data_IF_741441293451
#
_entry.id   IF_741441293451
#
_cell.length_a   1.000
_cell.length_b   1.000
_cell.length_c   1.000
_cell.angle_alpha   90.00
_cell.angle_beta   90.00
_cell.angle_gamma   90.00
#
_symmetry.space_group_name_H-M   'P 1'
#
loop_
_entity.id
_entity.type
_entity.pdbx_description
1 polymer ?
#
# COMPACT_ATOMS: atom_id res chain seq x y z
N UNK A 1 -35.02 24.31 -25.66
CA UNK A 1 -34.05 23.56 -26.06
C UNK A 1 -32.25 23.16 -25.54
N UNK A 2 -32.03 23.30 -24.75
CA UNK A 2 -33.09 22.21 -23.15
C UNK A 2 -31.41 20.67 -23.68
N UNK A 3 -30.99 20.24 -23.09
CA UNK A 3 -30.00 18.92 -23.11
C UNK A 3 -28.76 18.74 -23.90
N UNK A 4 -27.82 19.15 -23.15
CA UNK A 4 -26.17 18.51 -23.40
C UNK A 4 -25.30 19.40 -22.37
N UNK A 5 -25.29 19.23 -21.27
CA UNK A 5 -25.00 19.94 -20.06
C UNK A 5 -25.45 19.12 -18.58
N UNK A 6 -25.60 17.86 -18.23
CA UNK A 6 -25.78 17.18 -17.33
C UNK A 6 -25.73 15.45 -17.43
N UNK A 7 -24.29 14.97 -18.38
CA UNK A 7 -24.10 13.84 -18.17
C UNK A 7 -22.73 13.48 -17.13
N UNK A 8 -22.10 14.57 -16.85
CA UNK A 8 -20.28 14.24 -16.20
C UNK A 8 -20.50 14.37 -14.99
N UNK A 9 -21.81 14.86 -14.31
CA UNK A 9 -21.63 14.43 -12.24
C UNK A 9 -22.14 13.41 -11.91
N UNK A 10 -22.83 12.31 -12.53
CA UNK A 10 -23.36 11.26 -12.36
C UNK A 10 -22.67 9.94 -12.41
N UNK A 11 -21.70 10.03 -12.38
CA UNK A 11 -21.11 8.73 -13.07
C UNK A 11 -19.65 8.59 -11.97
N UNK A 12 -19.70 9.34 -11.10
CA UNK A 12 -18.29 9.74 -9.93
C UNK A 12 -18.78 8.70 -8.76
N UNK A 13 -20.13 8.21 -8.92
CA UNK A 13 -20.70 7.53 -7.40
C UNK A 13 -21.82 6.72 -7.27
N UNK A 14 -21.05 5.47 -7.92
CA UNK A 14 -21.51 4.14 -8.45
C UNK A 14 -20.49 3.31 -8.55
N UNK A 15 -19.65 3.11 -8.24
CA UNK A 15 -18.48 1.80 -8.43
C UNK A 15 -17.33 2.10 -6.83
N UNK A 16 -17.86 1.65 -6.13
CA UNK A 16 -17.07 2.12 -4.47
C UNK A 16 -17.06 0.24 -4.32
N UNK A 17 -18.21 -0.43 -5.63
CA UNK A 17 -18.36 -1.81 -5.03
C UNK A 17 -18.26 -2.69 -5.56
N UNK A 18 -16.67 -3.42 -5.54
CA UNK A 18 -16.66 -5.47 -6.56
C UNK A 18 -16.91 -5.81 -5.06
N UNK A 19 -16.53 -5.76 -3.36
CA UNK A 19 -16.68 -6.41 -2.66
C UNK A 19 -17.43 -5.81 -1.41
N UNK A 20 -17.31 -4.38 -1.25
CA UNK A 20 -17.94 -3.45 -0.18
C UNK A 20 -19.04 -3.52 -0.44
N UNK A 21 -20.04 -3.65 0.87
CA UNK A 21 -21.46 -3.15 0.21
C UNK A 21 -21.58 -2.13 1.21
N UNK A 22 -22.10 -0.79 1.10
CA UNK A 22 -22.06 0.32 1.83
C UNK A 22 -22.87 0.66 2.62
N UNK A 23 -21.37 1.35 4.22
CA UNK A 23 -22.18 0.97 5.38
C UNK A 23 -23.58 1.63 5.48
N UNK A 24 -24.24 1.20 6.51
CA UNK A 24 -25.73 1.48 6.51
C UNK A 24 -25.61 3.30 7.02
N UNK A 25 -26.30 3.89 6.09
CA UNK A 25 -26.71 4.66 6.78
C UNK A 25 -26.59 5.79 7.76
N UNK A 26 -25.68 6.98 8.40
CA UNK A 26 -26.20 7.42 9.54
C UNK A 26 -27.35 7.87 10.23
N UNK A 27 -27.73 7.11 10.98
CA UNK A 27 -29.12 7.63 11.84
C UNK A 27 -29.58 9.36 11.73
N UNK A 28 -30.29 9.11 11.18
CA UNK A 28 -30.72 10.77 10.87
C UNK A 28 -30.41 11.03 12.12
N UNK A 29 -30.22 12.55 11.93
CA UNK A 29 -30.18 13.52 13.19
C UNK A 29 -30.90 13.48 14.36
N UNK A 30 -30.79 13.43 15.33
CA UNK A 30 -31.43 13.11 16.34
C UNK A 30 -31.93 14.34 16.77
N UNK A 31 -32.80 15.21 16.49
CA UNK A 31 -33.26 16.30 17.07
C UNK A 31 -33.09 16.32 18.91
N UNK A 32 -32.10 17.70 18.76
CA UNK A 32 -31.46 18.06 20.41
C UNK A 32 -32.23 17.75 21.60
N UNK A 33 -32.26 16.84 22.40
CA UNK A 33 -32.97 16.82 23.51
C UNK A 33 -31.90 16.41 24.33
N UNK A 34 -31.46 16.58 25.20
CA UNK A 34 -30.35 17.09 26.39
C UNK A 34 -30.67 15.64 26.57
N UNK A 35 -28.42 15.45 27.17
CA UNK A 35 -27.84 14.51 27.68
C UNK A 35 -28.41 13.65 28.18
N UNK A 36 -28.13 12.30 27.69
CA UNK A 36 -28.51 10.88 28.10
C UNK A 36 -27.06 10.20 28.18
N UNK A 37 -26.40 9.92 29.28
CA UNK A 37 -25.04 9.29 29.19
C UNK A 37 -25.25 8.28 28.24
N UNK A 38 -23.81 8.09 27.77
CA UNK A 38 -24.11 6.88 26.35
C UNK A 38 -23.66 5.54 27.36
N UNK A 39 -24.57 5.10 27.28
CA UNK A 39 -24.79 3.71 28.00
C UNK A 39 -24.02 2.98 26.94
N UNK A 40 -23.25 1.75 27.76
CA UNK A 40 -22.71 1.26 27.22
C UNK A 40 -23.56 -0.17 26.77
N UNK A 41 -23.43 -0.23 25.48
CA UNK A 41 -24.58 -2.12 24.66
C UNK A 41 -24.38 -2.45 26.00
N UNK A 42 -25.72 -3.17 25.44
CA UNK A 42 -25.79 -4.63 26.42
C UNK A 42 -24.88 -5.96 25.86
N UNK A 43 -25.32 -6.75 26.27
CA UNK A 43 -24.30 -8.18 25.63
C UNK A 43 -25.08 -8.67 24.75
N UNK A 44 -26.60 -8.56 24.77
CA UNK A 44 -27.46 -8.78 23.43
C UNK A 44 -27.18 -7.57 22.24
N UNK A 45 -26.90 -6.40 22.64
CA UNK A 45 -26.53 -5.98 21.00
C UNK A 45 -24.84 -5.84 20.78
N UNK A 46 -24.27 -5.86 21.47
CA UNK A 46 -22.75 -6.56 21.13
C UNK A 46 -22.82 -7.67 20.31
N UNK A 47 -23.54 -8.87 21.11
CA UNK A 47 -23.94 -9.93 20.44
C UNK A 47 -24.37 -9.94 18.92
N UNK A 48 -25.03 -8.86 18.86
CA UNK A 48 -26.09 -8.74 17.59
C UNK A 48 -25.00 -8.25 16.30
N UNK A 49 -24.08 -6.88 17.01
CA UNK A 49 -23.08 -6.46 16.33
C UNK A 49 -21.78 -7.37 15.92
N UNK A 50 -21.87 -8.29 16.75
CA UNK A 50 -20.81 -9.29 16.44
C UNK A 50 -21.48 -10.07 15.58
N UNK A 51 -22.50 -10.73 15.66
CA UNK A 51 -23.23 -11.54 14.37
C UNK A 51 -23.02 -11.54 13.03
N UNK A 52 -23.80 -9.73 12.93
CA UNK A 52 -23.65 -8.90 11.56
C UNK A 52 -22.59 -8.68 10.87
N UNK A 53 -21.40 -8.50 12.13
CA UNK A 53 -19.89 -8.33 11.46
C UNK A 53 -19.34 -9.59 10.96
N UNK A 54 -19.64 -10.81 11.67
CA UNK A 54 -19.37 -12.24 10.68
C UNK A 54 -20.24 -12.47 9.16
N UNK A 55 -21.57 -12.17 9.37
CA UNK A 55 -22.32 -12.41 8.41
C UNK A 55 -21.60 -11.37 7.47
N UNK A 56 -21.39 -10.10 7.37
CA UNK A 56 -20.42 -9.35 6.31
C UNK A 56 -19.30 -9.56 5.95
N UNK A 57 -18.62 -10.22 7.05
CA UNK A 57 -17.50 -10.82 6.56
C UNK A 57 -17.16 -12.24 5.76
N UNK A 58 -18.10 -12.86 6.01
CA UNK A 58 -18.56 -14.11 5.28
C UNK A 58 -19.07 -13.67 3.75
N UNK A 59 -20.26 -12.73 3.53
CA UNK A 59 -20.17 -11.96 2.55
C UNK A 59 -18.81 -11.97 1.62
N UNK A 60 -18.22 -10.66 2.04
CA UNK A 60 -16.90 -10.38 1.64
C UNK A 60 -15.41 -11.42 1.44
N UNK A 61 -15.63 -12.82 2.55
CA UNK A 61 -15.07 -13.64 1.80
C UNK A 61 -14.99 -14.21 0.74
N UNK A 62 -16.57 -14.71 0.40
CA UNK A 62 -17.53 -15.44 -0.55
C UNK A 62 -16.73 -14.50 -1.59
N UNK A 63 -17.03 -13.25 -2.28
CA UNK A 63 -16.48 -12.50 -3.17
C UNK A 63 -14.96 -12.22 -3.17
N UNK A 64 -14.42 -12.51 -2.32
CA UNK A 64 -12.99 -12.63 -2.30
C UNK A 64 -12.65 -13.51 -2.84
N UNK A 65 -13.49 -15.42 -2.76
CA UNK A 65 -12.83 -16.27 -3.30
C UNK A 65 -13.30 -16.48 -4.90
N UNK A 66 -14.52 -15.85 -4.92
CA UNK A 66 -15.27 -15.44 -6.76
C UNK A 66 -14.05 -14.68 -7.25
N UNK A 67 -13.60 -14.01 -7.08
CA UNK A 67 -12.85 -12.82 -7.44
C UNK A 67 -11.16 -13.16 -7.43
N UNK A 68 -10.74 -14.21 -6.37
CA UNK A 68 -9.13 -14.56 -6.41
C UNK A 68 -9.65 -15.92 -6.01
N UNK A 69 -9.98 -16.99 -7.46
CA UNK A 69 -10.14 -18.33 -7.24
C UNK A 69 -8.70 -18.71 -6.70
N UNK A 70 -8.28 -19.66 -5.90
CA UNK A 70 -6.98 -20.13 -5.61
C UNK A 70 -6.01 -20.53 -6.58
N UNK A 71 -6.74 -21.12 -7.71
CA UNK A 71 -5.89 -21.48 -9.40
C UNK A 71 -5.81 -19.64 -9.43
N UNK A 72 -6.18 -18.86 -9.65
CA UNK A 72 -5.63 -17.58 -9.41
C UNK A 72 -3.98 -16.93 -9.47
N UNK A 73 -3.78 -17.90 -8.06
CA UNK A 73 -2.35 -17.58 -7.37
C UNK A 73 -1.50 -17.90 -8.12
N UNK A 74 -0.54 -17.20 -8.06
CA UNK A 74 1.42 -17.26 -8.29
C UNK A 74 1.50 -18.78 -7.76
N UNK A 75 1.89 -19.58 -8.00
CA UNK A 75 3.10 -20.87 -6.83
C UNK A 75 4.47 -20.26 -7.21
N UNK A 76 4.97 -21.02 -5.94
CA UNK A 76 6.00 -21.01 -5.76
C UNK A 76 6.96 -20.95 -6.75
N UNK A 77 6.36 -21.58 -7.94
CA UNK A 77 7.67 -22.03 -8.48
C UNK A 77 8.39 -21.64 -9.20
N UNK A 78 8.61 -20.16 -9.64
CA UNK A 78 8.92 -19.49 -10.16
C UNK A 78 10.21 -18.79 -9.06
N UNK A 79 9.85 -19.19 -8.39
CA UNK A 79 11.03 -18.42 -6.71
C UNK A 79 12.79 -19.03 -6.97
N UNK A 80 13.84 -18.93 -6.93
CA UNK A 80 14.86 -19.10 -6.47
C UNK A 80 15.24 -19.80 -5.38
N UNK A 81 15.32 -21.21 -5.70
CA UNK A 81 16.03 -21.94 -4.50
C UNK A 81 16.96 -21.40 -3.78
N UNK A 82 16.61 -20.70 -2.55
CA UNK A 82 17.03 -20.23 -1.58
C UNK A 82 18.69 -20.30 -1.38
N UNK A 83 19.03 -21.88 -1.70
CA UNK A 83 20.04 -22.59 -1.44
C UNK A 83 21.27 -23.04 -2.65
N UNK A 84 20.40 -22.53 -3.87
CA UNK A 84 21.16 -22.82 -4.61
C UNK A 84 23.04 -22.16 -5.08
N UNK A 85 23.51 -22.44 -5.57
CA UNK A 85 24.74 -21.80 -5.65
C UNK A 85 24.41 -20.67 -7.05
N UNK A 86 24.89 -19.32 -7.19
CA UNK A 86 24.73 -18.21 -8.75
C UNK A 86 25.54 -18.87 -9.31
N UNK A 87 25.30 -19.55 -10.52
CA UNK A 87 25.55 -19.68 -11.55
C UNK A 87 25.64 -18.37 -13.08
N UNK A 88 26.46 -17.93 -13.35
CA UNK A 88 26.18 -17.04 -14.58
C UNK A 88 25.71 -18.08 -15.46
N UNK A 89 24.71 -17.23 -16.82
CA UNK A 89 24.60 -18.06 -17.78
C UNK A 89 25.24 -18.02 -19.22
N UNK A 90 25.31 -18.48 -20.09
CA UNK A 90 25.55 -17.86 -21.31
C UNK A 90 24.37 -17.41 -22.01
N UNK A 91 25.14 -16.09 -22.31
CA UNK A 91 23.93 -15.42 -22.80
C UNK A 91 24.13 -16.08 -24.62
N UNK A 92 23.05 -16.33 -25.07
CA UNK A 92 22.92 -16.28 -26.55
C UNK A 92 22.19 -15.27 -27.14
N UNK A 93 21.28 -14.68 -26.30
CA UNK A 93 20.03 -13.21 -26.77
C UNK A 93 20.25 -12.73 -24.84
N UNK A 94 19.97 -11.12 -24.92
CA UNK A 94 19.64 -10.38 -24.14
C UNK A 94 18.34 -9.86 -24.18
N UNK A 95 17.53 -10.04 -23.16
CA UNK A 95 15.91 -9.13 -22.53
C UNK A 95 16.25 -7.79 -21.91
N UNK A 96 15.95 -6.79 -22.80
CA UNK A 96 15.92 -5.40 -22.18
C UNK A 96 14.38 -5.62 -21.16
N UNK A 97 14.70 -5.48 -20.25
CA UNK A 97 13.53 -5.10 -19.14
C UNK A 97 13.34 -3.60 -18.21
N UNK A 98 12.50 -3.23 -18.18
CA UNK A 98 11.84 -1.65 -17.55
C UNK A 98 11.31 -2.04 -16.21
N UNK A 99 11.68 -1.57 -14.90
CA UNK A 99 11.51 -1.85 -13.59
C UNK A 99 10.72 -0.78 -12.95
N UNK A 100 9.30 -0.37 -12.99
CA UNK A 100 8.97 0.60 -12.37
C UNK A 100 9.00 0.07 -11.04
N UNK A 101 9.89 1.05 -9.78
CA UNK A 101 10.00 1.17 -8.26
C UNK A 101 8.74 1.86 -7.43
N UNK A 102 8.69 1.53 -6.33
CA UNK A 102 7.77 2.06 -5.94
C UNK A 102 7.65 2.94 -5.77
N UNK A 103 8.75 3.48 -5.41
CA UNK A 103 9.75 5.28 -5.29
C UNK A 103 10.55 6.19 -5.58
N UNK A 104 10.73 7.51 -5.16
CA UNK A 104 12.13 7.76 -5.72
C UNK A 104 13.31 7.02 -5.63
N UNK A 105 13.82 6.53 -6.42
CA UNK A 105 15.04 5.90 -6.18
C UNK A 105 15.50 6.60 -4.93
N UNK A 106 16.09 5.60 -4.15
CA UNK A 106 17.00 5.42 -2.91
C UNK A 106 16.99 4.24 -2.26
N UNK A 107 18.08 4.50 -1.54
CA UNK A 107 18.20 3.03 -0.42
C UNK A 107 17.41 2.17 -0.18
N UNK A 108 15.91 2.47 -0.14
CA UNK A 108 14.75 1.35 -0.32
C UNK A 108 15.30 0.60 -1.58
N UNK A 109 15.51 0.85 -2.49
CA UNK A 109 15.85 -0.19 -3.79
C UNK A 109 16.99 -0.77 -3.49
N UNK A 110 17.88 -0.86 -2.63
CA UNK A 110 19.13 -1.44 -2.81
C UNK A 110 19.12 -3.13 -3.06
N UNK A 111 18.23 -3.69 -3.26
CA UNK A 111 18.03 -4.96 -3.70
C UNK A 111 18.45 -4.75 -5.43
N UNK A 112 17.81 -4.16 -5.91
CA UNK A 112 18.02 -4.01 -7.72
C UNK A 112 18.97 -3.31 -7.76
N UNK A 113 19.48 -1.90 -7.08
CA UNK A 113 20.63 -1.41 -7.23
C UNK A 113 21.84 -2.55 -7.19
N UNK A 114 21.87 -3.39 -6.28
CA UNK A 114 22.92 -4.44 -5.66
C UNK A 114 23.10 -5.44 -7.43
N UNK A 115 22.00 -5.64 -7.89
CA UNK A 115 21.61 -6.72 -9.22
C UNK A 115 22.01 -5.89 -10.66
N UNK A 116 21.83 -4.90 -10.16
CA UNK A 116 22.39 -3.87 -11.42
C UNK A 116 24.15 -4.14 -11.60
N UNK A 117 24.40 -3.23 -10.15
CA UNK A 117 25.97 -2.87 -10.14
C UNK A 117 26.63 -4.27 -10.08
N UNK A 118 26.17 -5.40 -9.54
CA UNK A 118 26.94 -6.84 -8.88
C UNK A 118 27.36 -7.01 -10.70
N UNK A 119 26.30 -7.05 -11.20
CA UNK A 119 26.29 -7.71 -12.58
C UNK A 119 25.33 -9.21 -12.56
N UNK A 120 24.33 -9.25 -11.25
CA UNK A 120 23.45 -10.11 -10.88
C UNK A 120 22.57 -10.81 -12.39
N UNK A 121 21.84 -9.29 -12.77
CA UNK A 121 21.12 -9.47 -14.02
C UNK A 121 21.78 -9.67 -15.40
N UNK A 122 22.94 -9.02 -15.29
CA UNK A 122 23.50 -9.33 -16.96
C UNK A 122 23.71 -10.76 -16.74
N UNK A 123 24.26 -11.24 -15.68
CA UNK A 123 24.83 -13.08 -15.62
C UNK A 123 23.56 -13.67 -15.95
N UNK A 124 22.17 -13.15 -15.77
CA UNK A 124 20.90 -14.15 -16.37
C UNK A 124 20.52 -13.56 -17.56
N UNK A 125 21.40 -12.91 -18.39
CA UNK A 125 20.79 -12.17 -19.42
C UNK A 125 19.81 -11.07 -19.77
N UNK A 126 20.01 -10.69 -18.63
CA UNK A 126 19.19 -9.13 -18.44
C UNK A 126 19.77 -7.80 -18.81
N UNK A 127 18.99 -6.93 -19.48
CA UNK A 127 19.37 -5.82 -19.30
C UNK A 127 18.41 -4.77 -18.79
N UNK A 128 18.62 -4.41 -17.54
CA UNK A 128 17.57 -3.75 -16.52
C UNK A 128 17.38 -2.10 -16.32
N UNK A 129 16.33 -1.30 -16.78
CA UNK A 129 16.13 -0.39 -16.31
C UNK A 129 15.65 0.10 -15.06
N UNK A 130 15.52 0.69 -13.91
CA UNK A 130 14.99 1.04 -13.01
C UNK A 130 14.38 2.28 -13.89
N UNK A 131 12.79 2.18 -13.32
CA UNK A 131 12.31 3.23 -13.78
C UNK A 131 11.33 4.04 -12.13
N UNK A 132 12.00 5.50 -12.05
CA UNK A 132 12.03 6.00 -10.77
C UNK A 132 10.20 6.14 -10.40
N UNK A 133 9.95 5.88 -9.41
CA UNK A 133 8.65 6.12 -8.87
C UNK A 133 8.08 7.46 -8.41
N UNK A 134 7.57 7.70 -7.33
CA UNK A 134 7.27 9.15 -6.04
C UNK A 134 5.83 9.61 -6.46
N UNK A 135 5.45 10.72 -5.78
CA UNK A 135 4.29 11.35 -5.57
C UNK A 135 3.76 11.42 -7.06
N UNK A 136 2.10 10.99 -6.84
CA UNK A 136 1.16 11.20 -7.82
C UNK A 136 2.17 9.92 -9.22
N UNK A 137 2.64 9.16 -8.98
CA UNK A 137 2.73 8.09 -10.05
C UNK A 137 2.90 6.45 -9.91
N UNK A 138 2.06 6.05 -10.58
CA UNK A 138 1.20 4.36 -10.51
C UNK A 138 1.92 3.85 -11.38
N UNK A 139 2.76 3.07 -10.95
CA UNK A 139 3.48 1.97 -11.92
C UNK A 139 2.54 0.88 -12.09
N UNK A 140 1.83 0.53 -11.13
CA UNK A 140 0.72 -0.26 -11.50
C UNK A 140 -0.30 -0.52 -12.64
N UNK A 141 -0.40 0.87 -13.00
CA UNK A 141 -0.88 1.28 -14.31
C UNK A 141 -0.24 1.42 -14.93
N UNK A 142 0.79 1.72 -15.30
CA UNK A 142 2.15 1.67 -16.04
C UNK A 142 2.42 1.00 -16.54
N UNK A 143 2.54 -0.25 -16.11
CA UNK A 143 2.55 -1.83 -15.80
C UNK A 143 1.28 -2.09 -17.23
N UNK A 144 -0.35 -1.78 -16.48
CA UNK A 144 -1.13 -2.12 -17.20
C UNK A 144 -1.37 -1.67 -18.58
N UNK A 145 -0.44 -0.55 -18.88
CA UNK A 145 -0.60 0.01 -20.29
C UNK A 145 0.68 -0.21 -21.06
N UNK A 146 1.48 -1.41 -20.40
CA UNK A 146 2.42 -2.00 -21.20
C UNK A 146 4.06 -0.71 -21.52
N UNK A 147 3.71 0.00 -20.55
CA UNK A 147 4.76 0.92 -20.89
C UNK A 147 6.29 0.66 -19.93
N UNK A 148 6.33 -0.40 -18.90
CA UNK A 148 7.01 -1.16 -18.16
C UNK A 148 7.00 -3.11 -17.90
N UNK A 149 7.30 -3.33 -17.64
CA UNK A 149 7.77 -4.77 -17.67
C UNK A 149 7.37 -5.69 -16.28
N UNK A 150 7.52 -4.80 -15.35
CA UNK A 150 7.85 -5.37 -14.11
C UNK A 150 7.02 -4.21 -13.42
N UNK A 151 5.87 -4.03 -12.21
CA UNK A 151 5.90 -2.69 -11.32
C UNK A 151 6.62 -3.54 -10.00
N UNK A 152 6.90 -2.66 -8.92
CA UNK A 152 7.27 -2.95 -7.66
C UNK A 152 6.55 -2.09 -7.06
N UNK A 153 5.03 -2.76 -6.11
CA UNK A 153 4.31 -2.22 -5.31
C UNK A 153 4.47 -2.30 -4.22
N UNK A 154 4.73 -0.48 -3.31
CA UNK A 154 4.88 -0.39 -1.91
C UNK A 154 3.90 -1.02 -1.33
N UNK A 155 2.96 -1.32 -1.82
CA UNK A 155 1.16 -2.26 -0.35
C UNK A 155 1.04 -3.21 -1.65
N UNK A 156 1.03 -4.68 -0.67
CA UNK A 156 0.15 -5.61 -1.40
C UNK A 156 -1.49 -5.76 -1.73
N UNK A 157 -1.91 -4.38 -0.90
CA UNK A 157 -3.29 -4.18 -0.75
C UNK A 157 -3.44 -3.39 -2.42
N UNK A 158 -2.16 -2.88 -3.03
CA UNK A 158 -2.96 -1.99 -4.67
C UNK A 158 -3.33 -3.38 -5.81
N UNK A 159 -2.51 -4.79 -5.43
CA UNK A 159 -2.66 -5.14 -6.42
C UNK A 159 -4.44 -5.75 -6.29
N UNK A 160 -4.84 -6.84 -5.28
CA UNK A 160 -6.24 -6.91 -5.39
C UNK A 160 -7.30 -5.76 -5.37
N UNK A 161 -6.84 -4.36 -5.48
CA UNK A 161 -7.96 -3.20 -5.83
C UNK A 161 -7.43 -2.70 -7.07
N UNK A 162 -6.65 -3.30 -7.51
CA UNK A 162 -6.69 -3.23 -9.07
C UNK A 162 -7.32 -3.66 -10.31
N UNK A 163 -7.21 -5.31 -9.33
CA UNK A 163 -7.80 -6.62 -10.26
C UNK A 163 -9.31 -6.26 -10.24
N UNK A 164 -9.40 -5.80 -9.22
CA UNK A 164 -10.98 -5.81 -8.74
C UNK A 164 -11.79 -4.45 -8.64
N UNK A 165 -10.68 -3.61 -9.91
CA UNK A 165 -11.25 -2.05 -9.70
C UNK A 165 -12.46 -1.64 -11.05
N UNK A 166 -13.48 -1.13 -11.09
CA UNK A 166 -14.12 -0.92 -12.59
C UNK A 166 -13.34 -1.34 -14.02
N UNK A 167 -12.25 -1.00 -13.83
CA UNK A 167 -11.09 -1.40 -15.01
C UNK A 167 -10.55 -1.84 -14.88
N UNK A 168 -10.40 -3.42 -14.70
CA UNK A 168 -9.40 -4.12 -14.03
C UNK A 168 -8.23 -4.46 -15.00
N UNK A 169 -7.04 -4.20 -14.31
CA UNK A 169 -5.71 -5.07 -15.46
C UNK A 169 -5.29 -6.29 -15.35
N UNK A 170 -5.32 -7.18 -15.44
CA UNK A 170 -4.82 -8.02 -16.00
C UNK A 170 -3.29 -8.72 -15.33
N UNK A 171 -3.67 -8.35 -14.12
CA UNK A 171 -1.89 -8.59 -13.94
C UNK A 171 -1.60 -9.54 -12.55
N UNK A 172 -0.48 -10.03 -12.19
CA UNK A 172 -0.40 -11.20 -11.22
C UNK A 172 0.75 -10.38 -10.68
N UNK A 173 1.22 -10.71 -8.98
CA UNK A 173 2.24 -11.07 -7.99
C UNK A 173 2.86 -12.01 -8.20
N UNK A 174 4.03 -11.05 -8.33
CA UNK A 174 5.06 -12.55 -8.82
C UNK A 174 6.24 -12.81 -7.25
N UNK A 175 6.47 -11.77 -6.46
CA UNK A 175 7.35 -11.77 -5.81
C UNK A 175 7.01 -10.79 -4.99
N UNK A 176 7.54 -10.86 -3.38
CA UNK A 176 7.58 -9.73 -2.34
C UNK A 176 8.87 -9.88 -1.47
N UNK A 177 9.39 -8.85 -1.82
CA UNK A 177 10.62 -8.53 -0.87
C UNK A 177 10.51 -8.29 0.73
N UNK A 178 9.00 -7.78 1.01
CA UNK A 178 9.23 -7.44 2.40
C UNK A 178 7.79 -8.22 3.16
N UNK A 179 7.99 -9.09 4.09
CA UNK A 179 6.78 -10.06 4.26
C UNK A 179 5.73 -8.77 5.34
N UNK A 180 6.58 -7.69 6.07
CA UNK A 180 5.89 -7.15 6.77
C UNK A 180 6.06 -5.79 6.34
N UNK A 181 4.64 -4.89 5.94
CA UNK A 181 4.77 -3.61 5.65
C UNK A 181 5.62 -2.44 6.76
N UNK A 182 6.27 -2.11 6.40
CA UNK A 182 7.44 -0.84 7.07
C UNK A 182 6.50 0.43 6.97
N UNK A 183 5.26 0.69 6.65
CA UNK A 183 4.82 2.16 6.54
C UNK A 183 4.32 2.12 8.00
N UNK A 184 4.99 3.70 8.45
CA UNK A 184 4.24 4.26 9.61
C UNK A 184 4.05 5.46 9.30
N UNK A 185 3.22 5.85 10.88
CA UNK A 185 2.27 7.12 11.34
C UNK A 185 3.12 7.84 11.76
N UNK A 186 4.04 9.09 11.03
CA UNK A 186 5.42 9.44 11.24
C UNK A 186 4.47 11.28 11.68
N UNK A 187 5.32 11.65 12.71
CA UNK A 187 4.94 12.88 13.26
C UNK A 187 5.53 13.28 13.88
N UNK A 188 5.38 14.62 15.29
CA UNK A 188 6.90 15.41 15.70
C UNK A 188 6.25 15.38 16.90
N UNK A 189 6.48 15.11 18.31
CA UNK A 189 6.27 15.28 19.63
C UNK A 189 6.69 16.65 19.73
N UNK A 190 5.95 17.33 19.96
CA UNK A 190 6.17 19.48 20.03
C UNK A 190 5.94 19.47 21.74
N UNK A 191 5.66 18.63 22.44
CA UNK A 191 5.77 18.60 24.00
C UNK A 191 7.20 18.26 24.67
N UNK A 192 8.29 18.00 23.72
CA UNK A 192 9.61 17.72 23.99
C UNK A 192 11.00 18.44 23.17
N UNK A 193 11.71 18.66 23.42
CA UNK A 193 12.95 19.49 23.16
C UNK A 193 13.50 18.66 21.47
N UNK A 194 13.43 19.03 20.81
CA UNK A 194 13.64 18.89 19.28
C UNK A 194 15.06 17.43 19.18
N UNK A 195 16.12 17.64 20.06
CA UNK A 195 17.18 16.65 19.84
C UNK A 195 16.61 15.79 21.14
N UNK A 196 15.46 15.53 21.80
CA UNK A 196 15.15 14.29 22.48
C UNK A 196 14.36 13.34 21.59
N UNK A 197 14.75 12.04 22.09
CA UNK A 197 13.81 11.21 21.78
C UNK A 197 12.23 10.88 22.06
N UNK A 198 10.89 11.53 21.35
CA UNK A 198 10.23 11.02 21.94
C UNK A 198 9.60 9.64 22.35
N UNK A 199 8.94 9.36 23.51
CA UNK A 199 8.12 8.33 24.28
C UNK A 199 6.65 8.19 24.26
N UNK A 200 5.90 8.87 23.16
CA UNK A 200 4.80 9.26 22.90
C UNK A 200 4.07 7.55 22.37
N UNK A 201 2.85 7.62 23.10
CA UNK A 201 2.38 6.51 22.57
C UNK A 201 0.88 6.48 21.81
N UNK A 202 0.60 6.39 21.10
CA UNK A 202 -0.77 7.26 20.38
C UNK A 202 -1.41 5.68 20.34
N UNK A 203 -2.92 5.74 20.29
CA UNK A 203 -3.93 5.05 19.42
C UNK A 203 -4.50 5.48 18.10
N UNK A 204 -5.50 4.38 17.59
CA UNK A 204 -6.44 5.00 16.55
C UNK A 204 -7.22 6.21 16.98
N UNK A 205 -7.69 6.09 18.10
CA UNK A 205 -8.45 7.27 18.75
C UNK A 205 -7.53 8.55 18.76
N UNK A 206 -6.53 8.65 19.19
CA UNK A 206 -5.55 10.10 19.22
C UNK A 206 -5.82 10.72 17.61
N UNK A 207 -6.12 10.00 16.75
CA UNK A 207 -6.16 10.78 14.87
C UNK A 207 -7.79 11.24 14.62
N UNK A 208 -8.54 10.98 15.73
CA UNK A 208 -9.78 11.40 15.49
C UNK A 208 -9.87 13.51 15.91
N UNK A 209 -10.09 14.03 14.96
CA UNK A 209 -9.56 15.69 14.46
C UNK A 209 -8.19 15.75 14.05
N UNK A 210 -7.69 15.03 13.54
CA UNK A 210 -6.16 15.25 13.41
C UNK A 210 -5.99 15.26 11.50
N UNK A 211 -5.28 16.15 10.91
CA UNK A 211 -4.88 16.17 9.46
C UNK A 211 -3.89 15.21 8.98
N UNK A 212 -3.88 14.27 8.20
CA UNK A 212 -3.42 13.19 8.26
C UNK A 212 -2.81 13.17 6.98
N UNK A 213 -1.48 13.40 6.14
CA UNK A 213 -1.13 13.03 4.79
C UNK A 213 -1.27 11.47 4.70
N UNK A 214 -1.49 11.30 3.17
CA UNK A 214 -0.95 9.90 2.36
C UNK A 214 -0.42 10.13 1.00
N UNK A 215 0.00 9.63 0.55
CA UNK A 215 0.40 9.46 -0.59
C UNK A 215 -0.38 8.67 -1.89
N UNK A 216 -0.73 9.49 -2.92
CA UNK A 216 -1.63 8.57 -3.60
C UNK A 216 -2.14 7.20 -3.59
N UNK A 217 -3.10 6.98 -3.59
CA UNK A 217 -3.72 5.80 -3.30
C UNK A 217 -3.21 4.79 -1.78
N UNK A 218 -3.17 5.64 -1.02
CA UNK A 218 -2.72 4.91 0.21
C UNK A 218 -3.99 5.80 1.62
N UNK A 219 -5.11 6.18 0.82
CA UNK A 219 -6.35 7.05 1.83
C UNK A 219 -7.30 5.88 2.37
N UNK A 220 -7.00 4.55 1.40
CA UNK A 220 -7.78 3.45 2.25
C UNK A 220 -6.95 2.69 3.91
N UNK A 221 -5.95 3.46 3.78
CA UNK A 221 -5.22 3.11 5.67
C UNK A 221 -6.09 3.94 6.45
N UNK A 222 -6.50 5.10 6.48
CA UNK A 222 -7.68 5.46 7.06
C UNK A 222 -8.67 5.50 7.28
N UNK A 223 -8.76 4.65 6.06
CA UNK A 223 -10.71 4.35 5.81
C UNK A 223 -10.84 3.26 6.75
N UNK A 224 -9.74 2.21 6.96
CA UNK A 224 -9.29 0.70 7.63
C UNK A 224 -9.33 1.06 9.00
N UNK A 225 -8.36 2.22 9.60
CA UNK A 225 -8.34 2.47 10.37
C UNK A 225 -9.89 2.94 11.36
N UNK A 226 -10.92 3.55 10.56
CA UNK A 226 -12.03 4.71 10.90
C UNK A 226 -13.10 3.49 11.18
N UNK A 227 -13.08 1.85 10.21
CA UNK A 227 -13.63 1.29 10.27
C UNK A 227 -13.69 -0.03 11.37
N UNK A 228 -12.10 -0.23 11.45
CA UNK A 228 -11.40 -1.25 12.23
C UNK A 228 -12.02 -1.04 13.88
N UNK A 229 -11.83 0.28 14.26
CA UNK A 229 -11.48 1.05 15.58
C UNK A 229 -13.36 1.97 16.00
N UNK A 230 -14.05 1.52 15.40
CA UNK A 230 -15.54 2.28 15.15
C UNK A 230 -15.35 3.78 15.26
N UNK A 231 -14.52 4.57 14.56
CA UNK A 231 -14.24 5.95 14.47
C UNK A 231 -15.19 6.96 13.81
N UNK A 232 -15.83 7.93 14.12
CA UNK A 232 -16.61 8.71 13.05
C UNK A 232 -16.29 9.36 11.72
N UNK A 233 -16.56 8.71 10.86
CA UNK A 233 -16.48 8.87 9.54
C UNK A 233 -15.92 10.01 8.78
N UNK A 234 -16.07 11.11 9.71
CA UNK A 234 -15.13 12.35 8.95
C UNK A 234 -14.65 12.80 10.25
N UNK A 235 -14.18 12.10 11.03
CA UNK A 235 -12.81 12.65 12.09
C UNK A 235 -11.88 12.48 11.75
N UNK A 236 -11.51 11.86 10.69
CA UNK A 236 -9.86 12.39 10.04
C UNK A 236 -9.71 12.80 9.09
N UNK A 237 -9.29 14.11 9.22
CA UNK A 237 -9.23 15.00 7.93
C UNK A 237 -7.53 14.21 6.58
N UNK A 238 -7.99 13.96 5.70
CA UNK A 238 -7.20 13.45 4.83
C UNK A 238 -6.36 14.32 4.30
N UNK A 239 -5.35 14.63 3.54
CA UNK A 239 -4.41 15.38 3.26
C UNK A 239 -3.45 14.70 2.04
N UNK A 240 -2.93 15.29 0.65
CA UNK A 240 -2.48 14.57 0.27
C UNK A 240 -1.12 15.21 0.19
N UNK A 241 0.41 14.06 1.05
CA UNK A 241 1.31 14.19 1.07
C UNK A 241 2.29 14.18 -0.28
N UNK A 242 3.87 14.66 -0.04
CA UNK A 242 4.60 15.14 -0.93
C UNK A 242 5.79 13.81 -0.73
N UNK A 243 7.04 14.24 -1.25
CA UNK A 243 7.96 13.51 -0.93
C UNK A 243 8.24 13.67 0.22
N UNK A 244 8.42 14.83 1.21
CA UNK A 244 9.30 15.09 1.99
C UNK A 244 8.78 15.08 3.69
N UNK A 245 8.40 14.60 5.24
CA UNK A 245 8.32 14.58 5.97
C UNK A 245 7.93 15.98 6.80
N UNK A 246 7.93 17.06 5.82
CA UNK A 246 8.51 18.80 6.31
C UNK A 246 6.89 19.32 6.63
N UNK A 247 5.60 19.06 6.17
CA UNK A 247 4.52 19.42 6.61
C UNK A 247 4.50 18.98 8.04
N UNK A 248 4.63 18.10 8.61
CA UNK A 248 4.33 17.54 9.95
C UNK A 248 5.53 18.75 10.86
N UNK A 249 6.32 19.08 10.68
CA UNK A 249 7.36 20.20 10.96
C UNK A 249 6.84 21.79 11.11
N UNK A 250 6.24 21.83 9.93
CA UNK A 250 5.53 23.12 10.00
C UNK A 250 3.79 23.23 10.28
N UNK A 251 3.67 22.10 11.00
CA UNK A 251 2.25 22.15 11.44
C UNK A 251 1.15 21.95 10.47
N UNK A 252 1.20 21.52 9.47
CA UNK A 252 0.73 21.81 8.18
C UNK A 252 -0.37 20.44 8.67
N UNK A 253 0.14 19.56 8.64
CA UNK A 253 -0.30 17.90 9.11
C UNK A 253 0.50 17.53 10.27
N UNK A 254 -0.72 16.87 11.09
CA UNK A 254 -0.44 16.33 12.34
C UNK A 254 0.39 14.91 12.22
N UNK A 255 0.16 13.93 11.32
CA UNK A 255 0.68 13.12 10.87
C UNK A 255 0.83 13.10 9.67
N UNK A 256 2.13 12.08 9.00
CA UNK A 256 1.91 11.22 7.81
C UNK A 256 2.22 9.89 7.26
N UNK A 257 1.29 9.11 6.67
CA UNK A 257 1.94 7.92 6.30
C UNK A 257 2.88 7.79 5.37
N UNK A 258 4.81 7.49 5.66
CA UNK A 258 5.40 7.21 5.99
C UNK A 258 6.45 5.70 6.01
N UNK A 259 7.47 5.92 5.25
CA UNK A 259 8.47 4.51 5.14
C UNK A 259 9.22 4.52 6.22
N UNK A 260 9.34 3.57 6.98
CA UNK A 260 9.70 3.74 8.58
C UNK A 260 11.57 3.81 7.94
N UNK A 261 11.87 3.16 7.14
CA UNK A 261 13.72 3.08 6.46
C UNK A 261 14.08 4.42 6.11
N UNK A 262 13.37 5.42 5.71
CA UNK A 262 13.61 6.62 4.78
C UNK A 262 13.02 7.92 5.70
N UNK A 263 11.80 7.88 5.95
CA UNK A 263 11.64 9.38 6.03
C UNK A 263 11.91 9.97 7.47
N UNK A 264 12.01 9.07 8.70
CA UNK A 264 12.56 9.79 10.13
C UNK A 264 13.99 10.01 9.55
N UNK A 265 14.70 9.33 8.66
CA UNK A 265 16.03 9.66 8.35
C UNK A 265 16.18 11.32 8.32
N UNK A 266 15.13 11.79 7.27
CA UNK A 266 15.23 13.19 6.61
C UNK A 266 15.22 14.06 7.73
N UNK A 267 14.23 13.35 8.83
CA UNK A 267 14.20 14.50 10.05
C UNK A 267 15.31 15.12 10.94
N UNK A 268 16.02 13.63 10.93
CA UNK A 268 16.91 13.16 11.91
C UNK A 268 18.66 13.79 11.28
N UNK A 269 18.19 13.68 9.87
CA UNK A 269 19.28 15.28 9.49
C UNK A 269 19.14 16.56 9.79
N UNK A 270 18.03 16.73 10.05
CA UNK A 270 17.62 18.14 10.24
C UNK A 270 17.74 18.49 11.90
N UNK A 271 18.14 17.32 12.55
CA UNK A 271 18.18 17.14 13.79
C UNK A 271 16.99 17.32 15.35
N UNK A 272 16.34 16.79 14.22
CA UNK A 272 14.88 16.04 14.79
C UNK A 272 14.68 14.94 15.29
N UNK A 273 15.07 14.91 16.44
CA UNK A 273 14.83 13.34 17.00
C UNK A 273 13.80 13.23 17.84
N UNK A 274 12.74 14.06 17.50
CA UNK A 274 11.50 14.08 18.45
C UNK A 274 10.53 13.63 17.77
N UNK A 275 10.65 13.05 16.77
CA UNK A 275 9.48 12.52 16.03
C UNK A 275 8.87 11.51 16.27
N UNK A 276 7.78 11.00 15.89
CA UNK A 276 6.80 9.96 16.56
C UNK A 276 6.86 9.08 15.08
N UNK A 277 6.83 7.39 15.71
CA UNK A 277 6.18 6.68 14.45
C UNK A 277 5.46 5.53 15.36
N UNK A 278 4.41 5.08 14.51
CA UNK A 278 3.68 3.96 14.82
C UNK A 278 3.63 3.07 13.59
N UNK A 279 3.81 1.83 13.70
CA UNK A 279 3.68 0.90 12.58
C UNK A 279 1.93 0.63 11.97
N UNK A 280 1.75 0.74 10.91
CA UNK A 280 -0.21 0.52 10.52
C UNK A 280 0.29 -0.76 11.45
N UNK A 281 1.10 -2.01 11.48
CA UNK A 281 1.16 -3.48 11.67
C UNK A 281 0.17 -3.45 13.10
N UNK A 282 0.58 -2.35 14.13
CA UNK A 282 0.57 -2.24 15.65
C UNK A 282 -1.13 -1.87 15.70
N UNK A 283 -1.93 -1.52 14.47
CA UNK A 283 -3.14 -1.02 14.71
C UNK A 283 -3.61 -2.15 13.63
N UNK A 284 -3.26 -3.34 13.66
CA UNK A 284 -3.36 -4.27 12.52
C UNK A 284 -3.46 -4.46 11.25
N UNK A 285 -2.86 -3.63 10.55
CA UNK A 285 -2.40 -3.47 9.38
C UNK A 285 -1.46 -3.76 8.60
N UNK A 286 -1.29 -6.00 8.59
CA UNK A 286 -0.14 -5.77 8.72
C UNK A 286 -0.13 -6.61 6.99
N UNK A 287 0.64 -6.51 6.18
CA UNK A 287 0.74 -7.29 4.67
C UNK A 287 1.59 -7.16 3.79
N UNK A 288 2.05 -7.52 3.02
CA UNK A 288 3.37 -7.49 2.19
C UNK A 288 3.78 -6.47 1.63
N UNK A 289 4.44 -5.93 1.81
CA UNK A 289 5.59 -4.71 1.02
C UNK A 289 6.70 -5.15 -0.16
N UNK A 290 6.91 -4.03 -1.11
CA UNK A 290 7.19 -4.48 -2.41
C UNK A 290 7.37 -5.55 -3.55
N UNK A 291 6.15 -5.54 -3.62
CA UNK A 291 5.66 -6.65 -4.77
C UNK A 291 5.82 -6.89 -6.26
N UNK A 292 6.94 -7.38 -6.51
CA UNK A 292 7.04 -7.35 -8.08
C UNK A 292 5.30 -7.70 -8.75
N UNK A 293 5.28 -6.98 -9.58
CA UNK A 293 3.94 -7.34 -10.23
C UNK A 293 4.12 -7.24 -11.74
N UNK A 294 3.88 -8.51 -12.34
CA UNK A 294 3.55 -7.85 -14.19
C UNK A 294 2.63 -8.50 -14.75
N UNK A 295 2.03 -8.53 -15.77
CA UNK A 295 1.02 -8.56 -16.53
C UNK A 295 0.72 -10.27 -16.60
N UNK A 296 -0.52 -10.63 -17.00
CA UNK A 296 -0.49 -12.14 -16.94
C UNK A 296 -0.31 -12.53 -18.17
N UNK A 297 -0.07 -11.94 -19.15
CA UNK A 297 0.57 -12.33 -20.24
C UNK A 297 1.93 -11.95 -20.40
N UNK A 298 2.37 -11.41 -19.94
CA UNK A 298 4.07 -11.60 -19.19
C UNK A 298 4.65 -13.04 -19.09
N UNK A 299 3.69 -13.90 -18.29
CA UNK A 299 4.29 -15.08 -17.34
C UNK A 299 3.90 -15.96 -18.80
N UNK A 300 2.91 -15.78 -19.30
CA UNK A 300 2.14 -16.91 -20.46
C UNK A 300 3.66 -16.85 -21.66
N UNK A 301 4.14 -16.10 -22.09
CA UNK A 301 4.78 -15.85 -22.92
C UNK A 301 6.00 -15.92 -22.49
N UNK A 302 6.47 -15.59 -21.25
CA UNK A 302 7.58 -14.95 -21.15
C UNK A 302 8.03 -15.40 -19.27
N UNK A 303 7.71 -16.57 -18.75
CA UNK A 303 8.01 -16.47 -17.14
C UNK A 303 9.38 -17.13 -16.98
N UNK A 304 10.42 -17.35 -17.81
CA UNK A 304 11.85 -17.32 -17.98
C UNK A 304 12.21 -16.03 -17.72
N UNK A 305 11.94 -14.94 -18.42
CA UNK A 305 12.47 -13.91 -18.18
C UNK A 305 12.10 -13.76 -17.12
N UNK A 306 10.62 -13.76 -16.12
CA UNK A 306 10.29 -13.26 -14.98
C UNK A 306 10.89 -14.20 -13.79
N UNK A 307 11.17 -15.33 -13.99
CA UNK A 307 12.28 -16.41 -13.04
C UNK A 307 13.88 -15.64 -12.79
N UNK A 308 14.23 -15.57 -13.94
CA UNK A 308 15.50 -14.57 -14.62
C UNK A 308 15.50 -13.27 -13.23
N UNK A 309 14.70 -12.92 -13.40
CA UNK A 309 14.55 -11.62 -12.49
C UNK A 309 14.38 -11.38 -11.22
N UNK A 310 13.50 -12.72 -10.47
CA UNK A 310 13.42 -12.74 -9.26
C UNK A 310 15.05 -13.47 -8.92
N UNK A 311 15.66 -14.35 -9.28
CA UNK A 311 16.74 -14.96 -9.13
C UNK A 311 17.70 -13.94 -9.26
N UNK A 312 17.90 -13.00 -9.90
CA UNK A 312 18.90 -11.94 -9.85
C UNK A 312 18.72 -11.05 -8.82
N UNK A 313 17.34 -10.59 -8.49
CA UNK A 313 16.92 -9.65 -7.87
C UNK A 313 17.44 -9.80 -6.53
N UNK A 314 16.63 -11.60 -6.21
CA UNK A 314 17.22 -12.17 -4.62
C UNK A 314 19.27 -12.20 -4.42
N UNK A 315 19.71 -12.12 -5.32
CA UNK A 315 21.14 -12.41 -5.09
C UNK A 315 21.38 -10.58 -4.85
N UNK A 316 20.84 -10.39 -5.98
CA UNK A 316 20.68 -8.41 -5.18
C UNK A 316 20.71 -7.92 -3.32
N UNK A 317 19.42 -8.87 -2.84
CA UNK A 317 18.85 -9.11 -1.71
C UNK A 317 20.01 -9.41 -0.67
N UNK A 318 20.91 -10.74 -1.37
CA UNK A 318 21.56 -11.57 -0.19
C UNK A 318 22.93 -10.58 0.25
N UNK A 319 23.35 -9.49 -1.00
CA UNK A 319 24.11 -8.81 -0.56
C UNK A 319 24.13 -8.18 0.77
#
# INVERSE_FOLDING_TARGET
MSRIKLLLVGMLVLLLAACAAPAPAPAAPAEETAAEEAATPSPEEEAAAASDSEARFQEILACVQENFPAESYFTNELLPDPEAAWEPMECDTVDTIRIGMPWVLNDEEAPWYNAVELGYYADVCLEVELVPGGPGIDHLQTLAGGAIDIAVSAAGSRVPSMVSSPTPADVVAVGTFLKHTPYIWLGIDSSIAQDQRSTLELTPEDFVGKKVGVQGGDDYFVEFLINKYNLPADSITIMEAGFTPDPVLMGAMDYIAAWLVNQPRLLEEQGYMNWTAFQFSDWGWDGYADISVVRRETLENDADMVTRYLAATHQGLKY
#
